data_IF_142990733099
#
_entry.id   IF_142990733099
#
_cell.length_a   1.000
_cell.length_b   1.000
_cell.length_c   1.000
_cell.angle_alpha   90.00
_cell.angle_beta   90.00
_cell.angle_gamma   90.00
#
_symmetry.space_group_name_H-M   'P 1'
#
loop_
_entity.id
_entity.type
_entity.pdbx_description
1 polymer ?
#
# COMPACT_ATOMS: atom_id res chain seq x y z
N UNK A 1 15.56 0.96 -1.49
CA UNK A 1 15.86 1.80 -0.60
C UNK A 1 17.33 1.79 -0.37
N UNK A 2 17.52 3.34 -0.50
CA UNK A 2 19.09 3.81 0.21
C UNK A 2 19.01 3.92 1.85
N UNK A 3 17.45 4.59 2.26
CA UNK A 3 17.26 5.02 3.31
C UNK A 3 16.17 4.40 4.05
N UNK A 4 16.28 3.67 5.17
CA UNK A 4 15.57 2.86 5.96
C UNK A 4 15.47 3.55 7.57
N UNK A 5 16.33 4.27 7.64
CA UNK A 5 16.25 4.44 9.29
C UNK A 5 15.76 6.26 9.64
N UNK A 6 16.02 6.57 8.17
CA UNK A 6 14.94 8.34 7.92
C UNK A 6 14.00 8.39 7.71
N UNK A 7 13.73 9.70 7.68
CA UNK A 7 12.49 9.79 6.80
C UNK A 7 12.96 10.94 6.06
N UNK A 8 12.17 10.71 4.60
CA UNK A 8 12.48 12.02 3.65
C UNK A 8 11.77 13.24 3.84
N UNK A 9 11.41 13.42 4.82
CA UNK A 9 10.82 15.04 5.28
C UNK A 9 11.72 14.93 6.47
N UNK A 10 12.12 16.11 6.36
CA UNK A 10 12.57 16.70 7.64
C UNK A 10 11.58 17.19 8.85
N UNK A 11 11.19 16.16 10.19
CA UNK A 11 10.16 15.96 11.23
C UNK A 11 10.14 17.61 12.42
N UNK A 12 8.98 17.36 12.68
CA UNK A 12 8.68 17.97 14.14
C UNK A 12 7.70 17.27 14.12
N UNK A 13 7.57 16.29 15.65
CA UNK A 13 6.82 15.63 16.07
C UNK A 13 6.88 14.31 15.24
N UNK A 14 5.66 13.57 14.87
CA UNK A 14 5.02 12.75 13.63
C UNK A 14 4.92 13.12 12.32
N UNK A 15 5.02 14.69 12.26
CA UNK A 15 4.97 14.88 10.86
C UNK A 15 5.94 15.58 10.24
N UNK A 16 5.85 16.34 9.10
CA UNK A 16 6.69 16.71 8.39
C UNK A 16 7.04 18.43 8.94
N UNK A 17 8.03 18.96 8.85
CA UNK A 17 8.48 20.47 9.24
C UNK A 17 7.30 21.12 8.31
N UNK A 18 6.40 22.23 8.77
CA UNK A 18 5.55 23.21 7.40
C UNK A 18 6.91 23.83 6.73
N UNK A 19 6.80 24.14 5.68
CA UNK A 19 7.91 25.05 4.66
C UNK A 19 8.63 24.21 4.03
N UNK A 20 9.48 23.19 4.74
CA UNK A 20 10.68 22.51 4.54
C UNK A 20 9.97 21.67 3.30
N UNK A 21 11.28 21.48 2.16
CA UNK A 21 11.27 20.35 1.34
C UNK A 21 11.71 19.19 1.31
N UNK A 22 10.67 18.15 1.20
CA UNK A 22 11.26 16.65 1.32
C UNK A 22 12.11 16.41 0.36
N UNK A 23 12.86 15.41 1.35
CA UNK A 23 14.18 14.63 -0.36
C UNK A 23 14.14 15.12 -1.50
N UNK A 24 14.83 15.09 -2.77
CA UNK A 24 14.79 15.33 -3.50
C UNK A 24 14.29 13.63 -4.39
N UNK A 25 14.51 12.61 -3.85
CA UNK A 25 13.94 11.60 -4.21
C UNK A 25 13.14 10.70 -3.66
N UNK A 26 12.26 10.50 -3.72
CA UNK A 26 11.67 9.85 -2.47
C UNK A 26 11.78 8.17 -2.65
N UNK A 27 11.16 8.07 -3.67
CA UNK A 27 11.82 6.63 -3.80
C UNK A 27 13.15 5.80 -3.40
N UNK A 28 13.79 6.54 -3.80
CA UNK A 28 14.98 6.03 -2.23
C UNK A 28 14.93 5.60 -1.29
N UNK A 29 13.60 6.29 -0.25
CA UNK A 29 13.55 6.09 0.98
C UNK A 29 12.15 5.53 1.45
N UNK A 30 12.28 4.78 2.40
CA UNK A 30 11.15 3.42 2.76
C UNK A 30 10.18 4.47 3.96
N UNK A 31 10.31 5.27 4.28
CA UNK A 31 9.58 6.67 5.14
C UNK A 31 9.48 7.53 4.55
N UNK A 32 7.69 8.39 4.55
CA UNK A 32 7.92 9.44 4.09
C UNK A 32 7.89 10.35 5.39
N UNK A 33 7.72 10.60 6.67
CA UNK A 33 7.75 10.94 8.05
C UNK A 33 7.55 10.18 8.83
N UNK A 34 7.06 10.18 10.20
CA UNK A 34 7.51 9.34 11.13
C UNK A 34 6.28 8.34 11.48
N UNK A 35 5.71 8.04 10.25
CA UNK A 35 4.13 7.88 10.46
C UNK A 35 3.71 6.48 9.12
N UNK A 36 4.32 7.28 8.31
CA UNK A 36 3.70 6.90 6.55
C UNK A 36 4.81 6.60 5.88
N UNK A 37 4.48 5.46 5.13
CA UNK A 37 5.38 4.66 3.97
C UNK A 37 5.16 5.90 2.50
N UNK A 38 6.28 6.21 1.91
CA UNK A 38 6.64 6.48 0.78
C UNK A 38 6.01 5.64 -0.52
N UNK A 39 5.40 6.42 -1.51
CA UNK A 39 4.92 5.38 -2.42
C UNK A 39 5.61 4.69 -2.56
N UNK A 40 6.74 4.44 -3.14
CA UNK A 40 7.20 3.47 -3.25
C UNK A 40 7.23 2.27 -2.23
N UNK A 41 7.74 2.40 -1.08
CA UNK A 41 7.42 1.40 -0.17
C UNK A 41 5.95 0.80 -0.43
N UNK A 42 4.90 1.40 -0.24
CA UNK A 42 3.19 1.17 -0.28
C UNK A 42 3.45 0.35 -1.48
N UNK A 43 4.16 0.65 -3.01
CA UNK A 43 3.87 -0.35 -3.44
C UNK A 43 4.35 -1.52 -3.29
N UNK A 44 5.14 -1.43 -3.21
CA UNK A 44 6.23 -3.27 -2.52
C UNK A 44 5.27 -3.85 -1.43
N UNK A 45 4.33 -3.15 -0.63
CA UNK A 45 3.49 -3.77 0.33
C UNK A 45 2.27 -4.63 -0.41
N UNK A 46 2.15 -3.37 -0.93
CA UNK A 46 0.68 -3.56 -2.21
C UNK A 46 0.59 -5.16 -3.01
N UNK A 47 1.95 -4.90 -3.60
CA UNK A 47 2.59 -6.11 -4.62
C UNK A 47 2.83 -7.55 -3.94
N UNK A 48 3.08 -7.19 -2.88
CA UNK A 48 3.24 -8.33 -1.73
C UNK A 48 1.80 -9.20 -1.53
N UNK A 49 0.66 -7.83 -1.25
CA UNK A 49 -0.49 -8.39 -0.80
C UNK A 49 -1.24 -8.86 -1.80
N UNK A 50 -1.32 -8.58 -2.69
CA UNK A 50 -1.96 -8.46 -3.86
C UNK A 50 -1.44 -9.98 -4.53
N UNK A 51 -0.16 -10.44 -4.51
CA UNK A 51 0.02 -11.45 -5.29
C UNK A 51 0.73 -12.43 -4.47
N UNK A 52 1.37 -12.28 -3.26
CA UNK A 52 2.00 -13.46 -2.16
C UNK A 52 1.09 -14.41 -2.77
N UNK A 53 2.08 -15.54 -2.55
CA UNK A 53 1.74 -17.70 -1.32
C UNK A 53 2.29 -17.54 -0.18
N UNK A 54 2.91 -16.59 -0.11
CA UNK A 54 3.18 -16.63 2.21
C UNK A 54 2.00 -16.73 2.82
N UNK A 55 2.07 -17.56 3.56
CA UNK A 55 0.97 -17.45 4.71
C UNK A 55 1.26 -16.14 6.28
N UNK A 56 2.58 -16.37 5.75
CA UNK A 56 3.01 -14.94 6.79
C UNK A 56 2.74 -13.49 6.33
N UNK A 57 2.75 -13.56 5.06
CA UNK A 57 2.31 -12.13 4.50
C UNK A 57 0.81 -12.33 4.02
N UNK A 58 0.08 -13.24 3.83
CA UNK A 58 -1.35 -13.34 2.83
C UNK A 58 -1.98 -14.63 3.78
N UNK A 59 -2.77 -14.23 4.67
CA UNK A 59 -3.61 -15.37 4.93
C UNK A 59 -5.32 -14.92 5.03
N UNK A 60 -6.09 -15.78 5.00
CA UNK A 60 -5.62 -17.10 4.24
C UNK A 60 -5.54 -17.00 2.59
N UNK A 61 -5.65 -16.32 1.98
CA UNK A 61 -5.34 -15.97 0.53
C UNK A 61 -4.79 -14.32 0.36
N UNK A 62 -4.15 -14.31 -0.78
CA UNK A 62 -3.88 -12.85 -1.48
C UNK A 62 -4.95 -11.88 -1.59
N UNK A 63 -4.78 -10.73 -2.18
CA UNK A 63 -6.00 -9.86 -2.58
C UNK A 63 -6.13 -10.33 -4.12
N UNK A 64 -5.21 -10.83 -4.77
CA UNK A 64 -5.83 -11.44 -6.29
C UNK A 64 -7.22 -12.25 -6.30
N UNK A 65 -7.38 -13.38 -5.40
CA UNK A 65 -8.02 -14.25 -5.04
C UNK A 65 -9.34 -13.60 -4.99
N UNK A 66 -9.23 -12.26 -4.19
CA UNK A 66 -11.04 -11.47 -3.87
C UNK A 66 -11.20 -10.83 -4.89
N UNK A 67 -10.17 -10.19 -5.43
CA UNK A 67 -10.85 -9.76 -6.68
C UNK A 67 -11.42 -10.70 -7.64
N UNK A 68 -10.72 -11.80 -8.07
CA UNK A 68 -11.14 -12.70 -8.77
C UNK A 68 -12.68 -12.98 -8.82
N UNK A 69 -13.45 -12.90 -7.33
CA UNK A 69 -14.27 -13.38 -6.75
C UNK A 69 -15.56 -12.56 -7.44
N UNK A 70 -15.95 -12.73 -8.62
CA UNK A 70 -16.95 -11.92 -9.31
C UNK A 70 -18.08 -11.81 -8.72
N UNK A 71 -18.76 -11.47 -7.76
CA UNK A 71 -19.86 -10.70 -7.20
C UNK A 71 -21.16 -11.08 -8.09
N UNK A 72 -21.21 -12.28 -7.96
CA UNK A 72 -22.69 -12.72 -9.17
C UNK A 72 -23.21 -12.07 -8.71
N UNK A 73 -24.06 -11.21 -8.93
CA UNK A 73 -25.60 -10.66 -8.68
C UNK A 73 -26.57 -11.08 -8.24
N UNK A 74 -26.66 -12.45 -7.74
CA UNK A 74 -28.25 -12.79 -7.58
C UNK A 74 -29.32 -11.63 -7.20
N UNK A 75 -29.20 -11.05 -9.09
CA UNK A 75 -30.84 -11.11 -9.52
C UNK A 75 -31.07 -11.89 -10.72
N UNK A 76 -31.76 -12.65 -9.75
CA UNK A 76 -32.17 -14.07 -10.09
C UNK A 76 -33.42 -13.00 -11.15
N UNK A 77 -33.32 -13.40 -12.80
CA UNK A 77 -33.81 -12.41 -13.78
C UNK A 77 -35.40 -13.50 -13.90
N UNK A 78 -36.53 -12.37 -12.92
CA UNK A 78 -37.53 -12.58 -13.49
C UNK A 78 -37.91 -12.93 -14.81
N UNK A 79 -38.75 -13.95 -15.42
CA UNK A 79 -38.90 -13.94 -16.93
C UNK A 79 -40.13 -12.76 -17.03
N UNK A 80 -39.26 -11.75 -17.86
CA UNK A 80 -40.38 -11.04 -18.77
C UNK A 80 -41.70 -11.60 -19.00
N UNK A 81 -42.52 -11.43 -18.53
CA UNK A 81 -44.30 -11.75 -18.71
C UNK A 81 -44.42 -10.94 -20.15
#
# INVERSE_FOLDING_TARGET
FEEIKASCCERNGPGCTPGRDPCADRDTYMYFDGAHCTSAMYKLLVDGGFCSEDPEIVNPFDISRLAAIQVIPTVERSPMK
#
